data_IF_333033769746
#
_entry.id   IF_333033769746
#
_cell.length_a   1.000
_cell.length_b   1.000
_cell.length_c   1.000
_cell.angle_alpha   90.00
_cell.angle_beta   90.00
_cell.angle_gamma   90.00
#
_symmetry.space_group_name_H-M   'P 1'
#
loop_
_entity.id
_entity.type
_entity.pdbx_description
1 polymer ?
#
# COMPACT_ATOMS: atom_id res chain seq x y z
N UNK A 1 18.43 21.02 4.54
CA UNK A 1 16.80 21.39 5.39
C UNK A 1 16.90 21.86 6.35
N UNK A 2 16.67 23.35 6.55
CA UNK A 2 16.38 23.51 8.38
C UNK A 2 15.57 22.45 9.11
N UNK A 3 15.98 22.27 10.37
CA UNK A 3 14.57 20.86 11.08
C UNK A 3 13.24 21.34 11.16
N UNK A 4 13.11 22.23 10.77
CA UNK A 4 11.92 23.06 10.77
C UNK A 4 11.01 22.73 9.57
N UNK A 5 11.45 22.75 8.38
CA UNK A 5 10.88 22.73 6.77
C UNK A 5 10.78 20.68 6.98
N UNK A 6 11.64 20.23 7.60
CA UNK A 6 11.62 18.33 7.48
C UNK A 6 10.26 18.27 8.43
N UNK A 7 9.82 19.14 9.58
CA UNK A 7 9.06 18.53 10.64
C UNK A 7 7.42 19.10 9.43
N UNK A 8 7.82 20.53 8.94
CA UNK A 8 6.53 20.53 7.94
C UNK A 8 6.03 19.54 7.28
N UNK A 9 7.03 18.99 6.71
CA UNK A 9 7.10 18.27 5.32
C UNK A 9 6.24 16.85 5.97
N UNK A 10 7.01 16.15 7.04
CA UNK A 10 6.23 15.14 7.94
C UNK A 10 4.58 15.28 8.36
N UNK A 11 4.20 16.37 8.70
CA UNK A 11 3.05 16.58 9.47
C UNK A 11 2.02 17.04 8.31
N UNK A 12 2.81 17.67 6.83
CA UNK A 12 1.63 17.79 5.67
C UNK A 12 1.47 16.69 5.15
N UNK A 13 2.51 15.70 5.22
CA UNK A 13 2.48 14.31 4.38
C UNK A 13 1.38 13.90 5.38
N UNK A 14 1.36 13.85 6.77
CA UNK A 14 1.13 13.06 7.69
C UNK A 14 -0.80 12.94 7.81
N UNK A 15 -1.19 14.39 7.62
CA UNK A 15 -2.27 15.09 7.47
C UNK A 15 -2.93 14.47 6.05
N UNK A 16 -2.41 14.44 5.16
CA UNK A 16 -2.88 14.50 3.35
C UNK A 16 -3.42 12.68 3.83
N UNK A 17 -2.06 11.47 3.81
CA UNK A 17 -2.22 10.25 3.77
C UNK A 17 -3.62 10.17 4.49
N UNK A 18 -3.65 10.49 6.20
CA UNK A 18 -5.04 10.33 6.81
C UNK A 18 -6.17 11.12 6.25
N UNK A 19 -6.08 11.69 5.23
CA UNK A 19 -7.02 12.27 4.58
C UNK A 19 -7.81 11.23 3.53
N UNK A 20 -6.88 10.89 2.87
CA UNK A 20 -7.29 9.57 2.02
C UNK A 20 -7.45 8.61 2.68
N UNK A 21 -6.89 7.86 3.54
CA UNK A 21 -7.47 6.52 4.06
C UNK A 21 -8.38 7.26 5.20
N UNK A 22 -8.96 8.05 5.06
CA UNK A 22 -10.79 8.47 5.67
C UNK A 22 -11.65 7.73 4.78
N UNK A 23 -11.08 7.73 3.43
CA UNK A 23 -12.36 7.54 2.36
C UNK A 23 -12.42 6.08 2.27
N UNK A 24 -13.77 5.96 1.79
CA UNK A 24 -14.38 4.26 2.05
C UNK A 24 -15.06 4.15 0.23
N UNK A 25 -14.88 2.66 0.19
CA UNK A 25 -15.80 2.22 -0.88
C UNK A 25 -17.39 2.30 -0.79
N UNK A 26 -17.78 2.90 -1.54
CA UNK A 26 -18.99 2.57 -1.67
C UNK A 26 -19.57 1.12 -1.32
N UNK A 27 -20.80 1.17 -0.78
CA UNK A 27 -21.30 -0.42 -0.21
C UNK A 27 -21.10 -1.02 1.08
N UNK A 28 -20.84 -2.66 0.77
CA UNK A 28 -20.21 -3.61 1.71
C UNK A 28 -18.69 -3.81 1.62
N UNK A 29 -18.45 -2.66 0.91
CA UNK A 29 -16.76 -2.44 0.66
C UNK A 29 -15.96 -3.83 -0.66
N UNK A 30 -15.69 -2.96 -1.38
CA UNK A 30 -14.65 -3.59 -2.61
C UNK A 30 -13.55 -2.97 -2.72
N UNK A 31 -11.93 -4.23 -3.45
CA UNK A 31 -10.96 -3.47 -3.75
C UNK A 31 -11.00 -3.31 -4.71
N UNK A 32 -10.33 -2.14 -5.85
CA UNK A 32 -10.46 -1.95 -6.64
C UNK A 32 -9.78 -0.45 -7.15
N UNK A 33 -10.27 0.05 -8.65
CA UNK A 33 -9.28 1.41 -9.43
C UNK A 33 -10.42 2.29 -8.04
N UNK A 34 -10.18 3.65 -8.09
CA UNK A 34 -11.19 5.12 -8.04
C UNK A 34 -12.77 4.97 -8.48
N UNK A 35 -12.60 4.46 -9.57
CA UNK A 35 -13.62 4.47 -10.69
C UNK A 35 -14.89 3.06 -10.52
N UNK A 36 -14.36 2.25 -9.56
CA UNK A 36 -15.35 1.21 -9.45
C UNK A 36 -14.77 -0.44 -10.14
N UNK A 37 -13.54 -0.03 -10.79
CA UNK A 37 -13.70 -1.78 -11.62
C UNK A 37 -11.99 -2.05 -11.28
N UNK A 38 -11.63 -2.98 -11.76
CA UNK A 38 -9.98 -3.20 -11.74
C UNK A 38 -9.12 -2.35 -11.47
N UNK A 39 -8.12 -2.64 -10.33
CA UNK A 39 -7.19 -1.75 -10.16
C UNK A 39 -5.65 -2.06 -10.80
N UNK A 40 -4.84 -1.31 -11.32
CA UNK A 40 -3.39 -1.88 -11.76
C UNK A 40 -2.47 -1.69 -10.27
N UNK A 41 -1.98 -2.52 -10.42
CA UNK A 41 -0.62 -2.40 -9.60
C UNK A 41 0.60 -3.13 -10.40
N UNK A 42 1.86 -2.39 -10.88
CA UNK A 42 2.56 -3.59 -11.48
C UNK A 42 3.10 -4.19 -10.62
N UNK A 43 3.34 -4.26 -9.33
CA UNK A 43 3.84 -5.24 -8.10
C UNK A 43 2.55 -6.79 -7.84
N UNK A 44 1.79 -6.59 -8.50
CA UNK A 44 0.78 -7.66 -8.48
C UNK A 44 0.72 -8.41 -9.94
N UNK A 45 0.52 -7.56 -10.74
CA UNK A 45 0.78 -7.88 -12.06
C UNK A 45 0.87 -6.68 -13.06
N UNK A 46 2.21 -6.73 -13.77
CA UNK A 46 3.21 -5.59 -14.32
C UNK A 46 2.13 -5.41 -15.69
N UNK A 47 1.17 -6.47 -16.25
CA UNK A 47 0.69 -6.72 -17.36
C UNK A 47 -0.77 -6.55 -17.85
N UNK A 48 -1.40 -6.26 -16.51
CA UNK A 48 -2.77 -6.88 -16.32
C UNK A 48 -3.16 -6.25 -15.14
N UNK A 49 -4.80 -5.80 -15.58
CA UNK A 49 -5.48 -5.38 -13.92
C UNK A 49 -5.45 -6.36 -13.12
N UNK A 50 -5.80 -6.25 -11.83
CA UNK A 50 -6.33 -7.32 -10.95
C UNK A 50 -7.70 -6.68 -10.56
N UNK A 51 -9.00 -7.64 -10.06
CA UNK A 51 -9.82 -7.34 -9.33
C UNK A 51 -11.21 -6.61 -10.36
N UNK A 52 -12.12 -6.62 -9.51
CA UNK A 52 -12.56 -5.70 -8.31
C UNK A 52 -12.73 -6.98 -6.92
N UNK A 53 -12.02 -7.22 -6.52
CA UNK A 53 -12.64 -8.16 -5.55
C UNK A 53 -13.69 -7.60 -4.30
N UNK A 54 -14.48 -8.73 -4.11
CA UNK A 54 -15.62 -8.21 -3.19
C UNK A 54 -14.97 -7.79 -1.51
N UNK A 55 -14.04 -8.29 -1.35
CA UNK A 55 -13.46 -8.57 0.16
C UNK A 55 -12.19 -8.45 0.06
N UNK A 56 -11.40 -8.00 1.15
CA UNK A 56 -10.22 -8.47 1.41
C UNK A 56 -9.92 -9.84 1.68
N UNK A 57 -10.66 -10.62 2.14
CA UNK A 57 -10.20 -12.31 1.83
C UNK A 57 -10.57 -12.78 0.74
N UNK A 58 -11.28 -12.32 -0.86
CA UNK A 58 -10.73 -12.74 -1.98
C UNK A 58 -9.64 -11.54 -2.39
N UNK A 59 -8.78 -10.65 -2.05
CA UNK A 59 -7.95 -10.32 -2.66
C UNK A 59 -6.70 -11.28 -1.52
N UNK A 60 -6.43 -11.59 -0.48
CA UNK A 60 -5.48 -12.46 0.22
C UNK A 60 -5.63 -13.84 -0.82
N UNK A 61 -6.72 -14.44 -0.96
CA UNK A 61 -6.83 -15.67 -1.72
C UNK A 61 -5.99 -15.60 -2.92
N UNK A 62 -6.43 -14.26 -3.55
CA UNK A 62 -6.07 -14.19 -4.81
C UNK A 62 -4.08 -13.96 -4.89
N UNK A 63 -3.42 -13.17 -3.54
CA UNK A 63 -2.42 -12.87 -3.28
C UNK A 63 -1.61 -15.05 -2.95
N UNK A 64 -2.20 -15.68 -2.53
CA UNK A 64 -1.45 -16.63 -2.36
C UNK A 64 -2.14 -17.98 -3.28
N UNK A 65 -2.41 -17.66 -4.36
CA UNK A 65 -2.92 -18.13 -5.79
C UNK A 65 -1.66 -18.56 -6.32
N UNK A 66 -0.83 -18.44 -7.04
CA UNK A 66 0.55 -18.23 -7.39
C UNK A 66 1.10 -19.39 -6.71
N UNK A 67 1.54 -19.50 -5.74
CA UNK A 67 2.13 -20.80 -4.71
C UNK A 67 1.29 -22.04 -5.01
N UNK A 68 0.10 -22.24 -5.24
CA UNK A 68 -0.81 -23.51 -5.93
C UNK A 68 0.62 -24.06 -6.75
N UNK A 69 0.90 -22.99 -8.00
CA UNK A 69 1.63 -23.68 -8.75
C UNK A 69 3.20 -24.46 -8.23
N UNK A 70 3.02 -24.67 -7.20
CA UNK A 70 4.30 -25.02 -6.60
C UNK A 70 4.61 -25.94 -6.22
N UNK A 71 5.56 -27.05 -5.81
CA UNK A 71 5.52 -28.24 -5.09
C UNK A 71 5.40 -28.02 -3.28
N UNK A 72 4.93 -27.24 -2.88
CA UNK A 72 5.42 -26.57 -1.84
C UNK A 72 3.85 -26.32 -0.85
N UNK A 73 2.39 -27.15 -1.27
CA UNK A 73 1.24 -26.76 -1.10
C UNK A 73 1.10 -26.37 0.24
N UNK A 74 1.18 -27.19 1.41
CA UNK A 74 1.18 -26.22 2.89
C UNK A 74 1.77 -24.79 2.33
N UNK A 75 2.53 -24.22 1.85
CA UNK A 75 2.67 -23.10 2.02
C UNK A 75 1.32 -21.40 1.50
N UNK A 76 0.53 -23.06 1.00
CA UNK A 76 -0.78 -21.86 0.85
C UNK A 76 -1.40 -21.52 2.14
N UNK A 77 -1.41 -22.33 2.87
CA UNK A 77 -2.02 -22.27 4.17
C UNK A 77 -1.64 -21.29 5.11
N UNK A 78 -0.42 -21.69 5.00
CA UNK A 78 0.56 -20.85 5.82
C UNK A 78 0.95 -19.73 5.70
N UNK A 79 0.51 -18.88 4.67
CA UNK A 79 0.54 -17.67 4.34
C UNK A 79 -1.16 -17.49 4.55
N UNK A 80 -2.18 -18.09 3.81
CA UNK A 80 -3.21 -17.53 3.78
C UNK A 80 -3.92 -17.11 5.64
N UNK A 81 -3.20 -18.29 6.54
CA UNK A 81 -3.42 -17.79 8.14
C UNK A 81 -2.88 -16.78 8.58
N UNK A 82 -1.24 -16.39 7.90
CA UNK A 82 -0.83 -14.96 7.80
C UNK A 82 -1.34 -13.92 7.74
N UNK A 83 -2.70 -13.65 6.84
CA UNK A 83 -3.43 -12.22 6.35
C UNK A 83 -4.57 -12.37 7.02
N UNK A 84 -4.95 -11.59 8.04
CA UNK A 84 -6.66 -11.64 8.37
C UNK A 84 -7.13 -11.02 7.71
N UNK A 85 -8.37 -10.92 7.40
CA UNK A 85 -9.39 -10.60 6.75
C UNK A 85 -10.07 -9.23 7.45
N UNK A 86 -10.31 -8.78 8.38
CA UNK A 86 -10.64 -7.87 9.08
C UNK A 86 -9.99 -6.40 8.94
N UNK A 87 -9.23 -6.15 7.80
CA UNK A 87 -8.89 -4.83 7.87
C UNK A 87 -9.89 -4.34 7.04
N UNK A 88 -9.57 -3.02 7.42
CA UNK A 88 -11.02 -1.82 6.57
C UNK A 88 -10.10 -1.67 5.40
N UNK A 89 -11.09 -1.09 4.69
CA UNK A 89 -10.94 -0.88 3.03
C UNK A 89 -10.67 0.51 2.84
N UNK A 90 -9.61 1.13 2.25
CA UNK A 90 -9.35 2.40 2.43
C UNK A 90 -8.60 2.74 0.90
N UNK A 91 -9.16 4.41 0.51
CA UNK A 91 -8.71 4.76 -0.77
C UNK A 91 -7.09 4.96 -0.02
N UNK A 92 -6.17 4.40 -0.94
CA UNK A 92 -4.63 4.67 -1.10
C UNK A 92 -3.85 5.18 -2.29
N UNK A 93 -2.91 5.85 -2.29
CA UNK A 93 -2.12 5.90 -3.45
C UNK A 93 -1.12 4.45 -4.12
N UNK A 94 -1.12 4.00 -2.57
CA UNK A 94 -0.46 2.16 -3.06
C UNK A 94 0.94 2.83 -4.21
N UNK A 95 1.32 4.15 -4.24
CA UNK A 95 2.97 4.15 -4.62
C UNK A 95 3.68 5.43 -3.84
N UNK A 96 3.26 5.51 -2.73
CA UNK A 96 3.97 6.83 -1.92
C UNK A 96 5.61 6.39 -1.62
N UNK A 97 6.30 6.93 -2.43
CA UNK A 97 7.30 7.06 -2.05
C UNK A 97 7.98 8.73 -2.45
N UNK A 98 9.84 8.73 -1.76
CA UNK A 98 10.00 10.41 -1.83
C UNK A 98 10.31 10.93 -3.00
N UNK A 99 9.92 9.75 -3.98
CA UNK A 99 10.28 10.34 -5.43
C UNK A 99 9.12 11.04 -5.96
N UNK A 100 7.80 10.74 -5.45
CA UNK A 100 6.31 11.17 -5.61
C UNK A 100 6.31 12.02 -4.97
N UNK A 101 6.52 12.51 -4.16
CA UNK A 101 6.41 13.43 -2.81
C UNK A 101 7.35 14.88 -3.61
N UNK A 102 6.61 16.27 -4.06
CA UNK A 102 7.25 17.29 -4.39
C UNK A 102 7.03 18.19 -2.97
N UNK A 103 8.20 19.02 -2.72
CA UNK A 103 7.94 20.13 -1.39
C UNK A 103 8.85 21.16 -2.32
N UNK A 104 7.93 22.43 -1.48
CA UNK A 104 8.71 23.80 -1.82
C UNK A 104 10.01 23.40 -0.93
N UNK A 105 11.31 23.98 -1.21
CA UNK A 105 12.67 23.94 -0.91
C UNK A 105 12.70 24.81 0.57
N UNK A 106 12.16 26.19 0.49
CA UNK A 106 12.17 27.38 1.24
C UNK A 106 11.47 26.85 2.61
N UNK A 107 10.30 26.37 2.04
CA UNK A 107 9.15 25.88 3.08
C UNK A 107 8.80 24.57 4.11
N UNK A 108 9.68 23.93 3.40
CA UNK A 108 9.08 22.36 3.39
C UNK A 108 7.67 21.69 2.74
N UNK A 109 7.19 22.82 2.76
CA UNK A 109 5.13 22.54 2.11
C UNK A 109 5.38 21.06 1.30
N UNK A 110 4.25 20.53 1.44
CA UNK A 110 4.19 19.88 0.62
C UNK A 110 3.46 20.37 -0.33
N UNK A 111 3.96 20.40 -2.18
CA UNK A 111 3.36 21.19 -3.01
C UNK A 111 2.56 20.08 -4.35
N UNK A 112 3.01 19.13 -4.11
CA UNK A 112 2.31 17.55 -4.66
C UNK A 112 2.83 16.45 -3.99
N UNK A 113 1.02 15.43 -4.86
CA UNK A 113 1.72 14.18 -4.43
C UNK A 113 1.11 13.56 -5.91
N UNK A 114 2.00 12.80 -6.62
CA UNK A 114 2.33 12.60 -7.79
C UNK A 114 2.29 10.75 -8.31
N UNK A 115 2.04 10.66 -9.28
CA UNK A 115 1.80 9.41 -9.48
C UNK A 115 0.67 8.49 -9.29
N UNK A 116 -0.18 8.91 -9.59
CA UNK A 116 -1.70 8.33 -8.87
C UNK A 116 -1.90 6.97 -9.64
N UNK A 117 -0.93 6.19 -10.85
CA UNK A 117 -1.91 5.29 -11.68
C UNK A 117 -2.27 3.81 -10.66
N UNK A 118 -1.73 3.42 -9.74
CA UNK A 118 -2.01 2.39 -8.80
C UNK A 118 -2.98 2.69 -7.68
N UNK A 119 -3.54 4.40 -7.94
CA UNK A 119 -4.30 4.53 -6.45
C UNK A 119 -5.61 4.01 -6.70
N UNK A 120 -6.55 3.63 -5.51
CA UNK A 120 -7.31 3.04 -5.69
C UNK A 120 -8.11 2.77 -4.26
N UNK A 121 -9.25 1.65 -4.13
CA UNK A 121 -9.33 0.75 -2.89
C UNK A 121 -8.79 -0.31 -2.43
N UNK A 122 -7.75 -0.23 -1.66
CA UNK A 122 -7.02 -1.64 -0.42
C UNK A 122 -7.27 -1.76 0.71
N UNK A 123 -7.00 -2.51 0.87
CA UNK A 123 -6.86 -3.23 2.58
C UNK A 123 -5.93 -1.97 3.33
N UNK A 124 -5.78 -1.30 4.35
CA UNK A 124 -5.46 -0.37 4.75
C UNK A 124 -3.77 -0.01 4.87
N UNK A 125 -3.40 -1.82 5.15
CA UNK A 125 -1.67 -2.15 5.44
C UNK A 125 -1.11 -2.05 4.16
N UNK A 126 -1.95 -1.66 2.67
CA UNK A 126 -0.98 -1.83 1.47
C UNK A 126 -0.46 -0.76 1.04
N UNK A 127 -0.90 0.37 1.52
CA UNK A 127 0.41 1.54 2.06
C UNK A 127 1.29 1.53 2.46
N UNK A 128 1.06 1.18 3.80
CA UNK A 128 2.21 1.00 4.54
C UNK A 128 3.41 -0.11 3.59
N UNK A 129 2.75 -1.35 3.42
CA UNK A 129 3.63 -2.13 2.70
C UNK A 129 4.08 -2.00 1.22
N UNK A 130 3.46 -0.79 0.58
CA UNK A 130 3.90 -0.49 -0.55
C UNK A 130 4.64 0.69 -0.76
N UNK A 131 4.71 1.27 0.66
CA UNK A 131 5.42 2.46 0.92
C UNK A 131 7.46 2.10 1.20
N UNK A 132 7.33 0.68 1.11
CA UNK A 132 8.57 -0.37 1.98
C UNK A 132 8.98 -1.66 0.81
N UNK A 133 8.24 -1.14 -0.06
CA UNK A 133 8.72 -2.26 -1.64
C UNK A 133 9.83 -2.24 -2.51
N UNK A 134 10.42 -3.34 -2.30
CA UNK A 134 12.03 -3.45 -2.82
C UNK A 134 12.81 -2.75 -2.51
N UNK A 135 13.96 -2.43 -3.28
CA UNK A 135 15.66 -2.25 -2.84
C UNK A 135 15.26 -0.48 -2.38
N UNK A 136 14.22 0.05 -2.52
CA UNK A 136 13.98 1.47 -3.35
C UNK A 136 13.85 1.95 -1.78
N UNK A 137 13.47 1.79 -0.82
CA UNK A 137 13.29 2.50 0.33
C UNK A 137 14.55 2.75 0.88
N UNK A 138 15.29 3.30 1.39
CA UNK A 138 16.25 4.10 1.97
C UNK A 138 16.05 4.05 4.03
N UNK A 139 17.32 4.25 4.78
CA UNK A 139 16.97 4.04 5.90
C UNK A 139 15.76 5.27 6.70
N UNK A 140 16.19 6.51 5.78
CA UNK A 140 15.50 7.78 6.33
C UNK A 140 14.33 7.76 6.10
N UNK A 141 13.97 7.35 4.74
CA UNK A 141 12.47 7.03 4.36
C UNK A 141 11.77 6.19 5.27
N UNK A 142 12.31 4.79 5.42
CA UNK A 142 11.73 4.01 6.04
C UNK A 142 11.47 4.94 7.98
N UNK A 143 12.18 5.12 8.19
CA UNK A 143 11.80 6.29 9.65
C UNK A 143 10.71 7.36 9.65
N UNK A 144 10.82 7.56 8.33
CA UNK A 144 9.27 8.61 7.84
C UNK A 144 8.32 7.86 8.00
N UNK A 145 8.44 6.94 7.05
CA UNK A 145 6.89 5.72 6.84
C UNK A 145 6.43 5.44 8.27
N UNK A 146 7.18 4.98 9.03
CA UNK A 146 7.10 4.83 10.60
C UNK A 146 6.17 5.32 11.33
N UNK A 147 6.78 6.70 11.32
CA UNK A 147 6.37 8.76 11.87
C UNK A 147 4.99 8.53 11.51
N UNK A 148 4.61 8.28 9.83
CA UNK A 148 3.59 9.02 9.38
C UNK A 148 2.26 7.93 9.01
N UNK A 149 2.53 6.63 9.27
CA UNK A 149 1.64 5.66 9.11
C UNK A 149 1.29 4.37 10.41
N UNK A 150 0.50 3.45 10.46
CA UNK A 150 0.61 2.87 11.09
C UNK A 150 1.42 1.31 10.65
N UNK A 151 2.26 0.75 11.25
CA UNK A 151 2.94 -0.50 10.86
C UNK A 151 1.93 -1.66 10.74
N UNK A 152 2.30 -3.01 9.90
CA UNK A 152 1.82 -4.13 9.90
C UNK A 152 2.92 -5.02 9.30
N UNK A 153 3.85 -5.23 10.69
CA UNK A 153 4.70 -6.40 10.64
C UNK A 153 4.40 -7.84 9.92
N UNK A 154 3.41 -8.15 10.80
CA UNK A 154 2.68 -9.64 10.29
C UNK A 154 2.64 -9.83 8.77
N UNK A 155 1.21 -9.15 8.53
CA UNK A 155 1.16 -9.27 7.00
C UNK A 155 2.38 -8.92 6.23
N UNK A 156 2.94 -7.75 6.41
CA UNK A 156 4.18 -7.14 5.62
C UNK A 156 4.96 -8.40 5.56
N UNK A 157 5.42 -8.82 6.53
CA UNK A 157 6.57 -10.51 6.67
C UNK A 157 5.68 -11.60 5.76
N UNK A 158 4.66 -11.76 5.72
CA UNK A 158 3.54 -12.57 4.72
C UNK A 158 3.78 -12.34 3.51
N UNK A 159 3.51 -11.54 3.31
CA UNK A 159 3.78 -10.29 1.63
C UNK A 159 4.93 -10.70 0.58
N UNK A 160 6.17 -10.14 1.82
CA UNK A 160 7.15 -10.30 1.36
C UNK A 160 7.83 -12.25 0.92
N UNK A 161 7.15 -13.10 1.65
CA UNK A 161 7.67 -14.42 1.47
C UNK A 161 6.69 -14.35 0.09
N UNK A 162 5.49 -13.89 -0.47
CA UNK A 162 4.73 -14.47 -0.92
C UNK A 162 4.53 -14.31 -2.50
N UNK A 163 5.78 -13.07 -2.66
CA UNK A 163 6.28 -12.13 -3.53
C UNK A 163 7.55 -13.20 -3.91
N UNK A 164 8.01 -14.02 -3.45
CA UNK A 164 9.27 -14.75 -3.61
C UNK A 164 8.41 -15.98 -4.85
N UNK A 165 7.29 -16.41 -5.01
CA UNK A 165 6.65 -17.44 -5.83
C UNK A 165 6.15 -16.84 -7.12
#
# INVERSE_FOLDING_TARGET
MIETARAQAISELQSYLCQLHRLRPSGSGWIGSCSGGPAYDHRLDNMSTCGPFASVAKFHDFLVEPIKHCPRLELVAKYRNMLPDDYCITFVHADVSWENILLDPATGSVTGIVDWEMAGFWPEWWEYRKALFGSRPRQWWIDIVKQIMKEYPLVTEAHMDIEMF
#
